data_IF_421474191786
#
_entry.id   IF_421474191786
#
_cell.length_a   1.000
_cell.length_b   1.000
_cell.length_c   1.000
_cell.angle_alpha   90.00
_cell.angle_beta   90.00
_cell.angle_gamma   90.00
#
_symmetry.space_group_name_H-M   'P 1'
#
loop_
_entity.id
_entity.type
_entity.pdbx_description
1 polymer ?
#
# COMPACT_ATOMS: atom_id res chain seq x y z
N UNK A 1 -22.51 -27.00 -43.22
CA UNK A 1 -20.94 -26.18 -43.19
C UNK A 1 -20.76 -25.19 -42.83
N UNK A 2 -21.45 -23.92 -43.02
CA UNK A 2 -20.94 -22.50 -42.44
C UNK A 2 -21.63 -22.55 -41.38
N UNK A 3 -22.15 -23.65 -40.40
CA UNK A 3 -22.47 -23.24 -38.89
C UNK A 3 -21.40 -23.53 -37.79
N UNK A 4 -20.58 -24.60 -38.58
CA UNK A 4 -19.28 -25.38 -38.17
C UNK A 4 -18.04 -24.14 -38.09
N UNK A 5 -18.06 -23.59 -39.25
CA UNK A 5 -16.73 -22.55 -39.40
C UNK A 5 -16.91 -21.27 -38.48
N UNK A 6 -18.26 -20.84 -38.36
CA UNK A 6 -18.76 -19.67 -37.41
C UNK A 6 -18.48 -20.30 -35.91
N UNK A 7 -18.80 -21.70 -35.73
CA UNK A 7 -18.73 -21.45 -34.10
C UNK A 7 -17.04 -22.41 -33.91
N UNK A 8 -16.62 -22.56 -35.30
CA UNK A 8 -14.60 -22.07 -34.74
C UNK A 8 -14.12 -20.96 -34.40
N UNK A 9 -14.71 -20.29 -35.36
CA UNK A 9 -14.15 -18.36 -35.57
C UNK A 9 -14.35 -18.03 -34.55
N UNK A 10 -15.80 -18.38 -33.61
CA UNK A 10 -15.93 -17.56 -32.75
C UNK A 10 -14.84 -18.33 -31.50
N UNK A 11 -15.21 -19.74 -31.24
CA UNK A 11 -13.88 -20.41 -30.13
C UNK A 11 -12.54 -19.68 -30.11
N UNK A 12 -12.04 -20.02 -31.24
CA UNK A 12 -10.73 -18.94 -31.89
C UNK A 12 -10.48 -17.12 -31.21
N UNK A 13 -11.68 -16.57 -31.55
CA UNK A 13 -12.09 -15.48 -30.80
C UNK A 13 -11.49 -15.69 -29.32
N UNK A 14 -12.72 -16.40 -28.12
CA UNK A 14 -12.13 -16.43 -26.88
C UNK A 14 -10.95 -16.55 -26.25
N UNK A 15 -10.28 -17.70 -27.30
CA UNK A 15 -8.72 -18.15 -27.07
C UNK A 15 -8.01 -17.10 -26.96
N UNK A 16 -8.15 -16.13 -28.19
CA UNK A 16 -6.78 -14.89 -27.84
C UNK A 16 -6.92 -14.04 -26.85
N UNK A 17 -8.03 -14.08 -25.99
CA UNK A 17 -8.06 -13.09 -25.12
C UNK A 17 -7.96 -12.86 -23.60
N UNK A 18 -6.74 -14.32 -23.28
CA UNK A 18 -6.15 -14.66 -21.62
C UNK A 18 -4.76 -14.48 -22.40
N UNK A 19 -4.05 -13.68 -23.51
CA UNK A 19 -2.77 -13.22 -23.16
C UNK A 19 -2.50 -11.87 -22.12
N UNK A 20 -2.46 -11.53 -21.10
CA UNK A 20 -2.53 -10.79 -20.04
C UNK A 20 -1.12 -10.71 -19.72
N UNK A 21 0.26 -9.96 -20.84
CA UNK A 21 1.38 -9.65 -20.20
C UNK A 21 1.02 -8.88 -19.31
N UNK A 22 1.13 -9.91 -17.82
CA UNK A 22 1.57 -9.23 -16.61
C UNK A 22 3.62 -9.03 -16.45
N UNK A 23 4.33 -8.55 -17.27
CA UNK A 23 5.51 -8.36 -16.26
C UNK A 23 5.51 -7.02 -15.78
N UNK A 24 5.90 -7.79 -14.10
CA UNK A 24 5.71 -6.83 -13.06
C UNK A 24 7.27 -5.91 -13.50
N UNK A 25 6.78 -4.01 -13.68
CA UNK A 25 8.31 -3.65 -13.54
C UNK A 25 9.18 -4.00 -13.11
N UNK A 26 10.29 -4.47 -13.50
CA UNK A 26 11.35 -4.82 -12.98
C UNK A 26 12.44 -3.84 -12.72
N UNK A 27 12.22 -3.03 -11.69
CA UNK A 27 12.98 -1.95 -10.85
C UNK A 27 13.65 -2.47 -9.91
N UNK A 28 15.06 -2.93 -10.63
CA UNK A 28 16.41 -3.34 -10.03
C UNK A 28 17.08 -2.68 -10.81
N UNK A 29 17.02 -1.33 -9.97
CA UNK A 29 18.53 -0.23 -10.03
C UNK A 29 19.12 -1.11 -8.78
N UNK A 30 20.55 -1.10 -9.15
CA UNK A 30 21.36 -1.15 -7.68
C UNK A 30 21.22 -0.05 -7.14
N UNK A 31 20.85 -0.25 -5.63
CA UNK A 31 20.97 1.21 -5.02
C UNK A 31 22.33 1.80 -4.58
N UNK A 32 22.48 3.27 -4.44
CA UNK A 32 23.93 3.36 -4.34
C UNK A 32 24.28 2.56 -3.09
N UNK A 33 25.61 2.52 -2.84
CA UNK A 33 26.08 2.62 -0.73
C UNK A 33 25.34 3.05 -0.32
N UNK A 34 24.89 2.75 0.76
CA UNK A 34 24.21 3.46 2.05
C UNK A 34 25.84 4.51 2.30
N UNK A 35 25.16 5.63 2.48
CA UNK A 35 26.04 6.99 3.38
C UNK A 35 26.28 6.53 4.64
N UNK A 36 27.44 6.71 4.86
CA UNK A 36 27.85 6.92 6.46
C UNK A 36 27.28 8.00 6.98
N UNK A 37 27.03 9.27 6.26
CA UNK A 37 26.43 10.64 7.09
C UNK A 37 25.10 10.06 7.90
N UNK A 38 24.62 11.10 9.12
CA UNK A 38 23.68 11.23 9.46
C UNK A 38 22.61 10.89 8.54
N UNK A 39 21.59 10.83 8.83
CA UNK A 39 19.81 11.21 7.74
C UNK A 39 19.25 11.79 8.57
N UNK A 40 18.90 12.79 8.19
CA UNK A 40 18.08 14.02 8.94
C UNK A 40 16.49 13.54 8.20
N UNK A 41 15.81 13.38 9.08
CA UNK A 41 13.94 13.25 8.91
C UNK A 41 13.34 14.10 7.60
N UNK A 42 13.82 15.47 8.75
CA UNK A 42 13.29 16.58 8.07
C UNK A 42 13.71 17.35 6.55
N UNK A 43 15.07 16.81 6.57
CA UNK A 43 15.49 17.43 5.65
C UNK A 43 15.86 16.44 4.25
N UNK A 44 16.23 15.18 4.95
CA UNK A 44 16.05 13.87 3.68
C UNK A 44 15.08 13.12 3.30
N UNK A 45 14.32 12.92 4.49
CA UNK A 45 13.12 11.81 4.41
C UNK A 45 11.80 12.36 4.02
N UNK A 46 11.67 13.41 4.79
CA UNK A 46 10.28 14.16 4.61
C UNK A 46 9.86 14.49 3.25
N UNK A 47 10.71 15.80 2.78
CA UNK A 47 10.59 16.01 0.67
C UNK A 47 10.00 14.91 -0.09
N UNK A 48 11.43 13.41 0.24
CA UNK A 48 10.98 12.58 -0.19
C UNK A 48 9.41 11.60 -0.16
N UNK A 49 9.44 11.61 1.06
CA UNK A 49 7.69 10.88 1.44
C UNK A 49 6.10 12.06 0.86
N UNK A 50 6.42 13.35 1.60
CA UNK A 50 5.59 14.39 0.72
C UNK A 50 5.58 14.19 -0.94
N UNK A 51 7.20 13.87 -1.50
CA UNK A 51 6.82 14.06 -3.50
C UNK A 51 6.23 13.02 -3.77
N UNK A 52 6.44 11.61 -3.15
CA UNK A 52 6.17 10.24 -3.67
C UNK A 52 5.25 9.25 -3.21
N UNK A 53 5.09 9.46 -1.62
CA UNK A 53 4.43 8.70 -1.09
C UNK A 53 2.76 9.55 -0.75
N UNK A 54 2.81 10.83 -0.43
CA UNK A 54 1.17 11.15 -0.08
C UNK A 54 0.42 11.57 -0.61
N UNK A 55 0.88 11.72 -2.15
CA UNK A 55 0.09 11.25 -3.31
C UNK A 55 -1.33 10.19 -3.39
N UNK A 56 -0.71 9.31 -2.86
CA UNK A 56 -1.32 8.03 -2.21
C UNK A 56 -1.90 7.65 -0.91
N UNK A 57 -0.90 7.88 0.68
CA UNK A 57 -0.86 7.77 1.53
C UNK A 57 -1.41 8.90 2.37
N UNK A 58 -1.86 10.02 1.83
CA UNK A 58 -1.88 11.32 2.72
C UNK A 58 -3.56 11.35 3.25
N UNK A 59 -4.16 10.41 2.45
CA UNK A 59 -5.49 10.23 2.68
C UNK A 59 -6.39 9.14 4.08
N UNK A 60 -7.23 8.46 3.90
CA UNK A 60 -8.10 8.09 4.63
C UNK A 60 -8.40 6.18 3.52
N UNK A 61 -8.39 6.74 2.07
CA UNK A 61 -8.35 5.83 0.98
C UNK A 61 -7.11 5.68 0.72
N UNK A 62 -6.16 5.68 1.42
CA UNK A 62 -4.81 5.15 0.63
C UNK A 62 -4.92 3.48 1.26
N UNK A 63 -3.72 3.20 0.28
CA UNK A 63 -3.70 1.86 0.08
C UNK A 63 -3.15 1.02 1.52
N UNK A 64 -4.00 0.02 1.51
CA UNK A 64 -3.70 -0.63 3.31
C UNK A 64 -3.75 -0.28 4.41
N UNK A 65 -4.90 1.17 4.20
CA UNK A 65 -5.56 2.48 5.07
C UNK A 65 -3.67 3.22 5.66
N UNK A 66 -3.02 2.82 4.60
CA UNK A 66 -1.40 3.23 5.47
C UNK A 66 -1.30 4.96 5.60
N UNK A 67 -1.12 5.77 6.34
CA UNK A 67 -1.29 6.85 6.36
C UNK A 67 -0.09 7.49 6.86
N UNK A 68 0.84 8.56 5.96
CA UNK A 68 2.30 8.78 6.24
C UNK A 68 2.38 10.06 6.55
N UNK A 69 1.12 11.14 6.60
CA UNK A 69 1.55 12.53 6.81
C UNK A 69 1.68 12.56 8.09
N UNK A 70 1.05 11.25 9.02
CA UNK A 70 1.48 12.10 10.53
C UNK A 70 1.94 10.40 11.20
N UNK A 71 2.81 10.81 12.14
CA UNK A 71 3.30 9.89 13.37
C UNK A 71 2.05 8.78 13.92
N UNK A 72 1.16 9.46 14.15
CA UNK A 72 -0.28 8.70 14.24
C UNK A 72 -1.02 7.26 13.43
N UNK A 73 -0.50 8.16 12.10
CA UNK A 73 -0.83 7.08 11.23
C UNK A 73 -0.01 5.90 10.31
N UNK A 74 1.41 6.42 10.89
CA UNK A 74 2.70 5.40 10.90
C UNK A 74 2.68 4.43 12.16
N UNK A 75 2.25 4.65 13.55
CA UNK A 75 1.81 4.37 14.73
C UNK A 75 0.71 3.27 14.61
N UNK A 76 -0.35 3.80 14.04
CA UNK A 76 -1.77 2.84 13.61
C UNK A 76 -1.05 1.56 12.81
N UNK A 77 -0.16 1.75 11.81
CA UNK A 77 0.33 1.01 10.41
C UNK A 77 -0.99 1.15 9.42
N UNK A 78 -0.96 -0.31 9.16
CA UNK A 78 -1.76 -0.69 7.83
C UNK A 78 -2.83 -1.33 8.15
N UNK A 79 -3.18 -2.02 7.60
CA UNK A 79 -4.40 -2.80 7.18
C UNK A 79 -4.58 -3.73 5.85
N UNK A 80 -5.08 -4.51 5.44
CA UNK A 80 -5.00 -4.94 4.38
C UNK A 80 -6.07 -5.06 3.35
N UNK A 81 -7.32 -4.88 4.64
CA UNK A 81 -8.60 -4.96 4.09
C UNK A 81 -8.70 -3.88 2.93
N UNK A 82 -9.22 -3.96 1.93
CA UNK A 82 -9.78 -3.01 1.06
C UNK A 82 -10.71 -1.47 1.37
N UNK A 83 -10.60 -0.76 1.22
CA UNK A 83 -11.31 0.67 1.87
C UNK A 83 -12.66 0.75 0.61
N UNK A 84 -12.20 0.38 -0.81
CA UNK A 84 -13.00 0.06 -1.51
C UNK A 84 -13.48 -1.46 -2.18
N UNK A 85 -14.52 -2.07 -1.53
CA UNK A 85 -15.25 -3.21 -1.78
C UNK A 85 -16.67 -2.80 -2.13
N UNK A 86 -16.97 -2.66 -3.84
CA UNK A 86 -17.57 -2.91 -4.55
C UNK A 86 -19.08 -4.05 -3.98
N UNK A 87 -18.71 -4.54 -3.61
CA UNK A 87 -19.35 -6.06 -3.15
C UNK A 87 -20.77 -5.66 -1.80
N UNK A 88 -20.23 -4.53 -1.13
CA UNK A 88 -20.68 -4.54 -0.03
C UNK A 88 -21.55 -3.98 0.35
N UNK A 89 -22.76 -4.54 0.94
CA UNK A 89 -24.03 -4.37 1.35
C UNK A 89 -24.23 -3.23 2.53
N UNK A 90 -22.97 -3.38 2.94
CA UNK A 90 -23.13 -2.80 4.73
C UNK A 90 -22.08 -1.81 4.92
N UNK A 91 -22.29 -0.80 5.95
CA UNK A 91 -20.99 0.03 5.88
C UNK A 91 -20.30 -0.83 6.63
N UNK A 92 -18.75 0.12 5.86
CA UNK A 92 -17.77 -0.53 6.75
C UNK A 92 -17.62 -0.17 8.63
N UNK A 93 -17.20 -0.58 9.53
CA UNK A 93 -16.43 0.25 10.51
C UNK A 93 -15.34 1.12 10.22
N UNK A 94 -15.17 2.57 10.85
CA UNK A 94 -14.63 3.36 10.41
C UNK A 94 -13.25 3.21 11.31
N UNK A 95 -12.14 3.74 10.82
CA UNK A 95 -10.58 3.31 11.10
C UNK A 95 -9.89 5.05 11.39
N UNK A 96 -10.81 6.24 11.80
CA UNK A 96 -10.24 7.47 11.98
C UNK A 96 -9.16 7.39 13.24
N UNK A 97 -8.64 8.09 12.81
CA UNK A 97 -7.18 8.56 14.12
C UNK A 97 -7.68 9.34 14.75
N UNK A 98 -7.26 9.28 16.32
CA UNK A 98 -7.88 9.60 17.64
C UNK A 98 -9.27 9.71 17.78
N UNK A 99 -10.14 8.89 17.06
CA UNK A 99 -11.33 8.99 17.24
C UNK A 99 -11.70 6.97 17.45
N UNK A 100 -11.55 6.33 16.66
CA UNK A 100 -11.91 5.04 16.37
C UNK A 100 -10.75 3.95 16.99
N UNK A 101 -9.83 4.62 17.55
CA UNK A 101 -8.95 4.29 18.77
C UNK A 101 -7.68 5.20 19.37
N UNK A 102 -7.40 5.06 20.42
CA UNK A 102 -6.69 5.64 21.21
C UNK A 102 -5.06 5.32 21.59
N UNK A 103 -5.23 3.98 21.60
CA UNK A 103 -3.72 3.42 21.52
C UNK A 103 -3.43 2.62 20.75
N UNK A 104 -1.98 2.28 20.09
CA UNK A 104 -1.12 1.55 19.68
C UNK A 104 -1.95 0.20 19.17
N UNK A 105 -1.86 -0.50 20.73
CA UNK A 105 -2.23 -1.77 20.75
C UNK A 105 -4.18 -1.50 20.14
N UNK A 106 -5.11 -0.78 20.66
CA UNK A 106 -6.26 -0.97 19.71
C UNK A 106 -6.13 -1.39 18.45
N UNK A 107 -5.67 -0.30 17.88
CA UNK A 107 -4.69 -0.78 16.27
C UNK A 107 -4.64 -2.07 16.05
N UNK A 108 -4.00 -2.74 16.66
CA UNK A 108 -3.43 -3.99 16.60
C UNK A 108 -4.48 -5.21 16.79
N UNK A 109 -5.49 -4.98 17.79
CA UNK A 109 -7.22 -5.56 17.60
C UNK A 109 -7.70 -5.19 16.84
N UNK A 110 -7.90 -4.15 16.31
CA UNK A 110 -8.63 -3.82 14.68
C UNK A 110 -8.07 -4.57 14.02
N UNK A 111 -7.01 -4.78 13.91
CA UNK A 111 -6.26 -5.89 12.58
C UNK A 111 -5.11 -4.94 11.83
N UNK A 112 -4.93 -4.15 12.53
CA UNK A 112 -4.08 -3.49 11.86
C UNK A 112 -2.00 -3.79 11.68
N UNK A 113 -1.28 -3.93 10.97
CA UNK A 113 -0.44 -4.31 11.49
C UNK A 113 0.88 -3.01 11.48
N UNK A 114 2.09 -3.18 12.08
CA UNK A 114 2.98 -2.35 12.55
C UNK A 114 3.94 -1.86 10.81
N UNK A 115 4.12 -1.09 10.73
CA UNK A 115 5.00 -0.43 9.59
C UNK A 115 6.42 -0.07 10.31
N UNK A 116 6.50 0.02 11.17
CA UNK A 116 7.44 0.40 12.15
C UNK A 116 8.57 -0.57 12.73
N UNK A 117 7.52 -1.96 12.50
CA UNK A 117 8.20 -3.52 13.31
C UNK A 117 9.35 -3.58 12.74
N UNK A 118 10.71 -4.27 13.18
CA UNK A 118 12.35 -4.27 12.92
C UNK A 118 12.30 -5.88 11.89
N UNK A 119 12.64 -5.90 10.52
CA UNK A 119 13.30 -7.05 10.71
C UNK A 119 14.89 -7.03 11.10
N UNK A 120 15.46 -7.89 10.42
CA UNK A 120 17.13 -8.18 10.72
C UNK A 120 17.74 -6.66 10.63
N UNK A 121 16.91 -5.51 10.14
CA UNK A 121 17.75 -4.34 9.83
C UNK A 121 17.60 -3.16 10.68
N UNK A 122 18.86 -2.38 10.48
CA UNK A 122 18.88 -0.69 10.95
C UNK A 122 17.28 -0.37 11.55
N UNK A 123 17.36 0.63 12.43
CA UNK A 123 15.75 1.84 12.91
C UNK A 123 15.25 2.09 11.55
N UNK A 124 14.24 1.89 11.54
CA UNK A 124 12.92 2.77 10.32
C UNK A 124 13.29 4.03 10.61
N UNK A 125 13.88 4.95 9.47
CA UNK A 125 13.76 6.42 8.87
C UNK A 125 12.62 6.95 9.79
N UNK A 126 11.41 6.25 9.56
CA UNK A 126 10.32 6.77 10.33
C UNK A 126 9.82 7.05 11.69
N UNK A 127 10.81 5.89 12.04
CA UNK A 127 10.70 6.61 13.92
C UNK A 127 11.05 7.77 14.29
N UNK A 128 12.18 8.85 13.47
CA UNK A 128 12.72 10.02 14.03
C UNK A 128 11.24 11.26 13.47
N UNK A 129 10.08 10.69 13.07
CA UNK A 129 8.62 11.31 12.96
C UNK A 129 7.94 11.81 14.37
N UNK A 130 8.20 10.09 14.95
CA UNK A 130 7.22 9.81 16.28
C UNK A 130 8.10 11.10 17.30
#
# INVERSE_FOLDING_TARGET
MARLTTAALVILLLLAGCAESTTPPTFKQALPTATQQPVSFNDDVRPIVEAKCLACHGCFDAPCQLKMEYSDGLIRGALKDSVYDGARLEAQKTTRLGIDAQTEQQWREMGFYSVLARGDQTRSLFENMI
#
